data_IF_450771661107
#
_entry.id   IF_450771661107
#
_cell.length_a   1.000
_cell.length_b   1.000
_cell.length_c   1.000
_cell.angle_alpha   90.00
_cell.angle_beta   90.00
_cell.angle_gamma   90.00
#
_symmetry.space_group_name_H-M   'P 1'
#
loop_
_entity.id
_entity.type
_entity.pdbx_description
1 polymer ?
#
# COMPACT_ATOMS: atom_id res chain seq x y z
N UNK A 1 -9.52 -27.42 14.12
CA UNK A 1 -9.12 -26.42 12.86
C UNK A 1 -10.12 -25.47 13.19
N UNK A 2 -9.24 -24.28 13.49
CA UNK A 2 -9.73 -22.98 12.89
C UNK A 2 -9.75 -22.73 11.31
N UNK A 3 -11.12 -22.35 10.90
CA UNK A 3 -11.11 -21.50 9.42
C UNK A 3 -11.14 -20.28 9.70
N UNK A 4 -10.55 -19.51 9.40
CA UNK A 4 -10.48 -18.30 9.55
C UNK A 4 -10.76 -17.95 8.01
N UNK A 5 -12.20 -17.33 8.28
CA UNK A 5 -13.12 -16.64 6.93
C UNK A 5 -12.57 -15.89 6.91
N UNK A 6 -11.90 -16.04 5.17
CA UNK A 6 -11.72 -14.20 4.58
C UNK A 6 -12.56 -12.93 4.86
N UNK A 7 -12.32 -12.26 5.86
CA UNK A 7 -12.64 -10.76 5.89
C UNK A 7 -13.17 -10.46 4.43
N UNK A 8 -14.02 -9.48 4.58
CA UNK A 8 -14.71 -9.06 3.56
C UNK A 8 -13.36 -8.26 2.79
N UNK A 9 -13.27 -8.09 1.60
CA UNK A 9 -12.04 -7.32 1.16
C UNK A 9 -13.04 -5.69 0.64
N UNK A 10 -12.81 -4.83 1.42
CA UNK A 10 -13.20 -3.57 0.67
C UNK A 10 -12.11 -2.84 0.02
N UNK A 11 -12.96 -3.61 -1.28
CA UNK A 11 -12.06 -2.63 -2.62
C UNK A 11 -12.11 -1.15 -2.11
N UNK A 12 -11.12 -0.42 -2.10
CA UNK A 12 -10.82 1.01 -1.84
C UNK A 12 -11.88 1.46 -3.51
N UNK A 13 -13.17 1.80 -3.10
CA UNK A 13 -13.71 2.13 -4.15
C UNK A 13 -13.44 3.74 -4.10
N UNK A 14 -13.39 3.80 -5.77
CA UNK A 14 -12.87 5.41 -6.60
C UNK A 14 -14.18 6.39 -5.96
N UNK A 15 -15.15 6.03 -5.05
CA UNK A 15 -16.38 7.28 -4.66
C UNK A 15 -15.42 8.13 -4.14
N UNK A 16 -14.28 8.09 -3.01
CA UNK A 16 -13.68 8.78 -2.05
C UNK A 16 -13.50 10.19 -2.63
N UNK A 17 -12.54 9.76 -3.70
CA UNK A 17 -12.06 11.01 -4.24
C UNK A 17 -13.49 12.06 -5.37
N UNK A 18 -14.25 11.42 -5.89
CA UNK A 18 -15.39 11.53 -6.54
C UNK A 18 -16.48 12.42 -5.52
N UNK A 19 -16.46 12.02 -4.33
CA UNK A 19 -17.25 12.96 -3.83
C UNK A 19 -16.57 13.58 -2.93
N UNK A 20 -15.38 14.03 -2.95
CA UNK A 20 -14.82 15.53 -2.76
C UNK A 20 -14.57 16.24 -3.48
N UNK A 21 -14.66 15.78 -4.63
CA UNK A 21 -14.26 16.49 -5.66
C UNK A 21 -16.09 17.30 -6.22
N UNK A 22 -17.31 16.87 -5.74
CA UNK A 22 -18.06 17.09 -6.24
C UNK A 22 -18.79 17.92 -4.60
N UNK A 23 -18.13 17.86 -3.94
CA UNK A 23 -18.65 18.57 -2.45
C UNK A 23 -17.72 20.16 -2.46
N UNK A 24 -16.14 20.17 -2.86
CA UNK A 24 -15.34 21.12 -3.38
C UNK A 24 -16.15 22.15 -4.53
N UNK A 25 -16.78 21.79 -5.65
CA UNK A 25 -17.40 22.38 -6.45
C UNK A 25 -18.00 23.35 -6.38
N UNK A 26 -19.22 23.20 -4.97
CA UNK A 26 -20.66 23.57 -4.51
C UNK A 26 -20.02 24.50 -3.66
N UNK A 27 -19.43 24.13 -2.95
CA UNK A 27 -18.90 25.34 -1.18
C UNK A 27 -17.84 26.42 -1.75
N UNK A 28 -17.19 26.13 -2.97
CA UNK A 28 -16.73 27.57 -3.44
C UNK A 28 -17.30 28.36 -4.04
N UNK A 29 -17.74 28.44 -5.01
CA UNK A 29 -19.15 29.62 -6.15
C UNK A 29 -19.41 30.89 -4.93
N UNK A 30 -19.80 30.39 -3.62
CA UNK A 30 -20.98 31.16 -2.80
C UNK A 30 -20.30 32.26 -1.81
N UNK A 31 -19.05 31.41 -1.25
CA UNK A 31 -18.57 31.65 0.24
C UNK A 31 -16.76 33.26 -0.70
N UNK A 32 -16.55 32.92 -2.16
CA UNK A 32 -15.46 33.57 -1.81
C UNK A 32 -15.43 35.20 -2.30
N UNK A 33 -16.73 35.64 -2.90
CA UNK A 33 -16.76 37.24 -3.05
C UNK A 33 -17.21 37.82 -1.95
N UNK A 34 -16.91 37.48 -1.06
CA UNK A 34 -17.89 38.43 0.06
C UNK A 34 -16.84 38.30 1.59
N UNK A 35 -16.06 37.46 2.00
CA UNK A 35 -15.41 36.89 3.01
C UNK A 35 -13.43 36.78 2.54
N UNK A 36 -12.77 37.52 2.68
CA UNK A 36 -11.21 36.58 2.43
C UNK A 36 -10.78 35.89 3.89
N UNK A 37 -11.66 36.08 4.44
CA UNK A 37 -11.07 35.56 5.96
C UNK A 37 -11.37 33.91 6.19
N UNK A 38 -13.06 33.86 4.92
CA UNK A 38 -13.29 32.41 4.48
C UNK A 38 -12.78 31.43 3.87
N UNK A 39 -12.13 31.84 3.15
CA UNK A 39 -10.84 31.16 1.83
C UNK A 39 -10.03 30.65 3.11
N UNK A 40 -9.47 31.70 3.24
CA UNK A 40 -8.41 31.22 4.27
C UNK A 40 -8.87 29.81 5.61
N UNK A 41 -10.13 30.28 6.14
CA UNK A 41 -10.41 29.24 7.03
C UNK A 41 -10.63 27.67 6.01
N UNK A 42 -11.52 27.62 4.78
CA UNK A 42 -11.33 27.08 4.14
C UNK A 42 -10.44 25.93 3.46
N UNK A 43 -9.32 26.98 3.06
CA UNK A 43 -8.10 26.22 2.98
C UNK A 43 -7.65 25.23 4.03
N UNK A 44 -7.27 26.08 5.25
CA UNK A 44 -6.78 25.50 6.45
C UNK A 44 -7.57 24.01 7.10
N UNK A 45 -8.86 24.24 6.40
CA UNK A 45 -9.77 23.09 6.69
C UNK A 45 -9.46 21.76 5.77
N UNK A 46 -9.29 21.99 4.20
CA UNK A 46 -9.03 21.36 3.60
C UNK A 46 -7.63 20.77 4.03
N UNK A 47 -6.76 21.37 3.97
CA UNK A 47 -5.35 20.92 4.40
C UNK A 47 -5.16 19.74 5.96
N UNK A 48 -6.32 20.11 6.81
CA UNK A 48 -6.41 19.19 7.85
C UNK A 48 -7.25 18.09 7.38
N UNK A 49 -7.90 17.77 6.68
CA UNK A 49 -8.34 16.79 6.09
C UNK A 49 -7.68 15.88 5.45
N UNK A 50 -6.86 16.10 4.25
CA UNK A 50 -5.85 15.88 3.60
C UNK A 50 -4.68 15.16 4.31
N UNK A 51 -4.46 15.86 5.55
CA UNK A 51 -2.98 15.32 6.05
C UNK A 51 -3.78 14.25 7.41
N UNK A 52 -4.91 13.72 7.71
CA UNK A 52 -5.64 13.11 8.40
C UNK A 52 -5.66 11.67 7.02
N UNK A 53 -5.93 11.94 6.08
CA UNK A 53 -6.05 11.10 4.94
C UNK A 53 -4.95 10.57 4.18
N UNK A 54 -3.49 10.81 4.72
CA UNK A 54 -2.21 10.62 4.00
C UNK A 54 -2.04 9.94 5.51
N UNK A 55 -2.42 10.03 6.64
CA UNK A 55 -1.71 9.36 8.00
C UNK A 55 -2.39 7.93 7.37
N UNK A 56 -3.95 7.89 7.38
CA UNK A 56 -4.78 6.89 7.32
C UNK A 56 -4.00 6.17 6.09
N UNK A 57 -3.29 6.46 5.28
CA UNK A 57 -2.54 5.45 3.84
C UNK A 57 -1.32 4.82 4.63
N UNK A 58 -0.88 5.98 5.12
CA UNK A 58 0.65 5.27 5.93
C UNK A 58 0.14 3.97 6.83
N UNK A 59 -0.19 4.30 7.66
CA UNK A 59 -1.15 2.82 9.01
C UNK A 59 -1.34 2.17 8.14
N UNK A 60 -2.43 2.05 6.49
CA UNK A 60 -2.30 0.95 6.03
C UNK A 60 -1.32 0.09 5.17
N UNK A 61 -0.32 1.40 4.98
CA UNK A 61 1.06 0.39 4.50
C UNK A 61 1.52 -0.25 5.41
N UNK A 62 1.79 0.25 6.84
CA UNK A 62 2.69 -0.10 8.24
C UNK A 62 1.88 -1.39 8.32
N UNK A 63 0.60 -1.71 8.55
CA UNK A 63 -0.55 -2.25 8.31
C UNK A 63 -0.08 -3.94 7.41
N UNK A 64 0.09 -3.43 6.46
CA UNK A 64 0.71 -4.43 4.65
C UNK A 64 1.85 -5.07 5.09
N UNK A 65 2.82 -3.88 5.32
CA UNK A 65 4.62 -4.50 5.45
C UNK A 65 4.36 -5.28 7.01
N UNK A 66 3.44 -4.93 8.06
CA UNK A 66 3.58 -6.06 9.18
C UNK A 66 3.13 -7.41 8.73
N UNK A 67 1.90 -7.39 7.95
CA UNK A 67 1.47 -8.94 7.42
C UNK A 67 2.46 -9.62 6.56
N UNK A 68 2.83 -8.72 5.74
CA UNK A 68 4.17 -8.91 4.29
C UNK A 68 5.29 -9.57 5.52
N UNK A 69 5.71 -9.23 6.80
CA UNK A 69 6.75 -9.46 7.23
C UNK A 69 6.18 -10.93 8.27
N UNK A 70 5.02 -10.94 8.91
CA UNK A 70 4.58 -12.43 9.29
C UNK A 70 4.29 -13.50 7.93
N UNK A 71 4.04 -13.10 6.71
CA UNK A 71 3.94 -13.94 5.62
C UNK A 71 4.95 -14.60 5.01
N UNK A 72 5.81 -13.86 4.85
CA UNK A 72 7.51 -14.12 4.49
C UNK A 72 8.04 -15.28 5.18
N UNK A 73 8.17 -14.96 6.30
CA UNK A 73 8.52 -15.98 7.08
C UNK A 73 8.16 -17.56 7.31
N UNK A 74 6.86 -17.62 7.50
CA UNK A 74 5.89 -18.58 7.65
C UNK A 74 6.35 -19.20 5.76
N UNK A 75 6.13 -18.73 4.75
CA UNK A 75 6.52 -19.50 3.44
C UNK A 75 8.07 -19.24 3.11
N UNK A 76 8.83 -19.66 3.57
CA UNK A 76 9.89 -19.22 3.53
C UNK A 76 10.93 -19.19 2.39
N UNK A 77 10.72 -21.02 1.60
CA UNK A 77 11.29 -20.84 0.38
C UNK A 77 10.52 -20.44 -0.69
N UNK A 78 9.38 -20.58 -0.64
CA UNK A 78 8.61 -19.55 -1.42
C UNK A 78 8.80 -18.43 -1.92
N UNK A 79 8.82 -17.49 -0.82
CA UNK A 79 9.22 -16.52 -0.43
C UNK A 79 10.48 -15.62 -0.71
N UNK A 80 11.50 -16.75 -0.97
CA UNK A 80 13.08 -16.57 -1.11
C UNK A 80 12.72 -16.55 -2.57
N UNK A 81 12.51 -17.37 -3.17
CA UNK A 81 11.95 -17.78 -4.77
C UNK A 81 11.53 -16.83 -5.17
N UNK A 82 10.71 -15.94 -4.58
CA UNK A 82 9.75 -15.01 -5.54
C UNK A 82 10.87 -13.44 -5.69
N UNK A 83 11.24 -13.43 -4.35
CA UNK A 83 12.13 -12.46 -4.51
C UNK A 83 13.75 -12.40 -4.87
N UNK A 84 14.23 -13.78 -5.28
CA UNK A 84 15.42 -13.58 -6.30
C UNK A 84 14.66 -13.52 -7.63
N UNK A 85 13.36 -14.39 -8.37
CA UNK A 85 12.95 -14.58 -9.59
C UNK A 85 12.45 -12.65 -10.22
N UNK A 86 11.58 -12.31 -9.52
CA UNK A 86 10.67 -10.86 -9.60
C UNK A 86 11.64 -9.46 -9.66
N UNK A 87 11.94 -9.46 -10.53
CA UNK A 87 12.56 -8.29 -11.11
C UNK A 87 11.43 -7.05 -10.84
N UNK A 88 11.71 -6.29 -10.12
CA UNK A 88 10.04 -5.13 -9.61
C UNK A 88 9.64 -5.85 -8.63
N UNK A 89 8.92 -6.63 -8.55
CA UNK A 89 7.88 -7.07 -6.91
C UNK A 89 9.17 -7.27 -6.22
N UNK A 90 10.31 -7.59 -6.19
CA UNK A 90 11.66 -8.22 -4.97
C UNK A 90 11.51 -6.24 -5.08
N UNK A 91 11.98 -5.71 -6.04
CA UNK A 91 12.34 -4.28 -4.96
C UNK A 91 11.32 -3.63 -4.45
N UNK A 92 9.95 -3.35 -4.92
CA UNK A 92 9.14 -2.96 -3.92
C UNK A 92 8.86 -3.69 -2.36
N UNK A 93 9.17 -5.20 -2.42
CA UNK A 93 8.94 -6.18 -1.26
C UNK A 93 10.16 -5.73 -0.58
N UNK A 94 11.37 -5.62 -1.05
CA UNK A 94 13.04 -5.24 -0.30
C UNK A 94 12.77 -3.87 0.27
N UNK A 95 12.46 -2.86 -0.30
CA UNK A 95 12.26 -1.38 -0.01
C UNK A 95 11.37 -1.31 1.29
N UNK A 96 11.01 -2.29 1.76
CA UNK A 96 9.38 -2.39 2.63
C UNK A 96 9.62 -3.60 3.68
N UNK A 97 10.80 -4.42 3.77
CA UNK A 97 10.97 -5.34 4.38
C UNK A 97 11.89 -4.84 5.91
N UNK A 98 12.13 -5.38 6.78
CA UNK A 98 12.94 -5.20 7.80
C UNK A 98 14.24 -5.85 7.13
N UNK A 99 15.59 -5.40 7.89
CA UNK A 99 16.76 -5.90 7.38
C UNK A 99 16.80 -7.55 7.57
N UNK A 100 16.47 -7.86 8.93
CA UNK A 100 16.71 -9.23 9.08
C UNK A 100 15.98 -10.36 8.28
N UNK A 101 14.90 -10.03 8.00
CA UNK A 101 14.18 -10.81 6.75
C UNK A 101 14.75 -10.92 5.65
N UNK A 102 15.69 -9.09 5.03
CA UNK A 102 16.09 -9.87 3.88
C UNK A 102 17.11 -10.30 3.78
N UNK A 103 17.72 -10.32 4.77
CA UNK A 103 19.05 -11.21 4.74
C UNK A 103 18.81 -12.74 4.75
N UNK A 104 17.97 -13.33 5.83
CA UNK A 104 17.47 -14.60 6.02
C UNK A 104 16.72 -15.13 4.67
N UNK A 105 16.21 -14.19 3.71
CA UNK A 105 15.29 -14.64 2.43
C UNK A 105 16.25 -14.27 1.16
N UNK A 106 17.16 -13.72 1.34
CA UNK A 106 18.72 -13.89 0.32
C UNK A 106 19.06 -15.18 0.30
N UNK A 107 19.81 -15.64 1.75
CA UNK A 107 20.19 -16.44 1.60
C UNK A 107 19.49 -17.79 1.34
N UNK A 108 18.32 -18.20 0.95
CA UNK A 108 17.87 -19.03 0.96
C UNK A 108 17.10 -18.67 -0.55
N UNK A 109 17.60 -18.11 -1.17
CA UNK A 109 17.16 -17.78 -3.05
C UNK A 109 16.98 -19.40 -4.09
N UNK A 110 18.54 -19.35 -3.70
CA UNK A 110 18.88 -20.57 -4.65
C UNK A 110 17.81 -22.04 -4.20
N UNK A 111 18.00 -21.92 -2.80
CA UNK A 111 16.94 -23.62 -2.07
C UNK A 111 15.48 -22.77 -2.59
N UNK A 112 14.93 -22.16 -2.79
CA UNK A 112 13.52 -21.52 -3.12
C UNK A 112 13.36 -21.85 -4.22
N UNK A 113 14.59 -21.33 -5.52
CA UNK A 113 14.05 -21.88 -6.81
C UNK A 113 13.81 -23.14 -7.24
N UNK A 114 14.88 -23.85 -6.34
CA UNK A 114 15.23 -25.73 -6.87
C UNK A 114 13.51 -26.08 -6.07
N UNK A 115 12.86 -25.53 -5.01
CA UNK A 115 12.21 -25.87 -4.74
C UNK A 115 10.62 -25.69 -4.97
N UNK A 116 10.44 -24.79 -5.71
CA UNK A 116 9.37 -24.43 -6.65
C UNK A 116 9.60 -24.94 -7.95
N UNK A 117 10.77 -25.23 -8.28
CA UNK A 117 10.87 -26.39 -9.56
C UNK A 117 10.13 -27.48 -9.05
N UNK A 118 10.07 -28.06 -8.11
CA UNK A 118 9.86 -29.10 -7.72
C UNK A 118 8.22 -29.59 -8.03
N UNK A 119 7.40 -30.44 -9.32
CA UNK A 119 5.84 -30.47 -9.34
C UNK A 119 4.85 -30.41 -8.37
N UNK A 120 5.70 -30.97 -7.44
CA UNK A 120 4.39 -30.85 -5.73
C UNK A 120 4.59 -29.73 -5.28
N UNK A 121 5.81 -29.07 -5.13
CA UNK A 121 5.30 -27.34 -4.52
C UNK A 121 4.89 -26.77 -5.44
N UNK A 122 5.19 -26.47 -6.81
CA UNK A 122 4.34 -25.66 -8.13
C UNK A 122 3.63 -25.02 -7.54
N UNK A 123 2.33 -25.49 -7.08
CA UNK A 123 0.90 -24.61 -6.94
C UNK A 123 1.05 -23.48 -5.60
N UNK A 124 1.94 -24.57 -4.23
CA UNK A 124 2.03 -24.00 -3.62
C UNK A 124 3.11 -22.23 -3.95
N UNK A 125 4.39 -22.58 -4.64
CA UNK A 125 4.82 -21.49 -5.15
C UNK A 125 4.15 -20.31 -5.94
N UNK A 126 3.34 -20.36 -6.78
CA UNK A 126 2.35 -19.91 -7.47
C UNK A 126 1.63 -18.95 -6.38
N UNK A 127 0.78 -19.92 -5.14
CA UNK A 127 0.28 -19.30 -4.55
C UNK A 127 0.71 -17.75 -3.60
N UNK A 128 1.98 -18.20 -3.37
CA UNK A 128 2.81 -17.47 -2.05
C UNK A 128 3.21 -16.43 -3.42
N UNK A 129 3.59 -16.68 -4.63
CA UNK A 129 3.85 -15.65 -5.65
C UNK A 129 2.78 -14.64 -5.71
N UNK A 130 1.36 -15.06 -6.42
CA UNK A 130 0.41 -14.15 -6.77
C UNK A 130 0.28 -13.48 -5.63
N UNK A 131 -0.26 -14.33 -3.96
CA UNK A 131 0.15 -13.33 -2.81
C UNK A 131 1.25 -12.04 -2.52
N UNK A 132 2.36 -12.34 -2.60
CA UNK A 132 3.32 -11.55 -2.46
C UNK A 132 3.35 -10.33 -3.71
N UNK A 133 2.74 -10.65 -4.66
CA UNK A 133 2.34 -9.52 -5.97
C UNK A 133 1.65 -8.64 -5.77
N UNK A 134 0.16 -9.32 -4.60
CA UNK A 134 -0.80 -8.32 -4.81
C UNK A 134 -0.39 -7.45 -3.47
N UNK A 135 0.40 -7.85 -2.60
CA UNK A 135 0.93 -6.81 -1.09
C UNK A 135 1.97 -5.93 -1.75
N UNK A 136 3.02 -6.36 -2.67
CA UNK A 136 3.92 -4.91 -3.64
C UNK A 136 3.06 -3.94 -4.28
N UNK A 137 1.82 -4.81 -5.30
CA UNK A 137 1.17 -3.56 -5.72
C UNK A 137 0.27 -2.82 -4.60
N UNK A 138 0.14 -3.66 -4.43
CA UNK A 138 -1.26 -2.44 -2.90
C UNK A 138 -0.30 -1.54 -2.12
N UNK A 139 1.28 -2.02 -1.65
CA UNK A 139 2.39 -0.93 -1.24
C UNK A 139 2.42 0.28 -2.04
N UNK A 140 2.62 -0.38 -3.12
CA UNK A 140 3.08 0.66 -4.66
C UNK A 140 1.59 1.80 -4.52
N UNK A 141 0.51 1.03 -4.24
CA UNK A 141 -0.54 2.21 -4.56
C UNK A 141 -0.74 3.19 -3.31
N UNK A 142 -0.62 2.59 -2.39
CA UNK A 142 -0.11 3.44 -0.87
C UNK A 142 0.64 4.57 -0.88
N UNK A 143 1.37 4.03 -1.76
CA UNK A 143 3.12 5.10 -1.55
C UNK A 143 2.68 6.19 -2.96
N UNK A 144 2.01 5.91 -4.08
CA UNK A 144 1.63 6.45 -4.84
C UNK A 144 0.37 7.78 -3.84
N UNK A 145 -0.35 7.37 -3.63
CA UNK A 145 -1.32 7.97 -2.67
C UNK A 145 -0.86 9.34 -1.81
N UNK A 146 0.31 8.43 -0.69
CA UNK A 146 0.79 9.37 0.34
C UNK A 146 1.58 10.72 -0.95
N UNK A 147 2.05 10.31 -1.67
CA UNK A 147 2.87 11.10 -2.63
C UNK A 147 2.24 12.07 -3.19
N UNK A 148 0.98 11.82 -4.00
CA UNK A 148 0.03 12.87 -4.34
C UNK A 148 -0.87 13.07 -3.06
N UNK A 149 -0.99 12.93 -2.34
CA UNK A 149 -1.81 13.90 -0.98
C UNK A 149 -0.42 14.58 -0.64
N UNK A 150 0.44 14.67 -0.17
CA UNK A 150 1.81 15.28 0.17
C UNK A 150 1.92 16.59 -1.10
N UNK A 151 1.76 16.31 -2.14
CA UNK A 151 1.93 17.01 -3.31
C UNK A 151 0.93 18.11 -3.61
N UNK A 152 -0.28 17.84 -3.01
CA UNK A 152 -1.48 18.42 -2.98
C UNK A 152 -1.82 19.35 -1.73
N UNK A 153 -0.72 18.67 -0.65
CA UNK A 153 -0.99 19.88 0.71
C UNK A 153 0.04 20.62 0.61
N UNK A 154 1.31 20.21 0.26
CA UNK A 154 2.25 21.82 -0.60
C UNK A 154 1.52 22.88 -1.76
N UNK A 155 0.87 22.21 -2.39
CA UNK A 155 0.38 23.27 -3.52
C UNK A 155 -0.50 24.05 -2.82
N UNK A 156 -1.62 23.84 -1.73
CA UNK A 156 -2.34 24.47 -1.08
C UNK A 156 -1.83 25.48 0.37
N UNK A 157 -0.57 24.81 0.37
CA UNK A 157 0.24 25.86 1.30
C UNK A 157 1.30 27.55 0.62
N UNK A 158 0.85 27.18 -0.39
CA UNK A 158 1.80 28.12 -1.62
C UNK A 158 0.35 29.21 -1.94
#
# INVERSE_FOLDING_TARGET
MLTTSITNFIKPSSNSLTAIKKILLSVTLSLTCLNPGVALAQYNYQIQQLLQLRENYKIQAENLEAEMGFYMPANPKASAAVLVSGVGIAAILEQNLDPTTKVFLIGLGTVGTNYCLNRDNFQHCAKVAANLTSYAVQLNNYNKQINYITQRINSLRR
#
